data_IF_981919875989
#
_entry.id   IF_981919875989
#
_cell.length_a   1.000
_cell.length_b   1.000
_cell.length_c   1.000
_cell.angle_alpha   90.00
_cell.angle_beta   90.00
_cell.angle_gamma   90.00
#
_symmetry.space_group_name_H-M   'P 1'
#
loop_
_entity.id
_entity.type
_entity.pdbx_description
1 polymer ?
#
# COMPACT_ATOMS: atom_id res chain seq x y z
N UNK A 1 17.97 -13.05 4.22
CA UNK A 1 17.22 -12.17 4.73
C UNK A 1 15.76 -13.12 3.35
N UNK A 2 14.73 -12.82 4.17
CA UNK A 2 13.19 -13.62 3.90
C UNK A 2 12.55 -12.28 2.47
N UNK A 3 11.98 -12.93 1.89
CA UNK A 3 11.12 -12.46 1.06
C UNK A 3 10.20 -11.67 1.82
N UNK A 4 9.57 -11.09 1.42
CA UNK A 4 8.70 -10.29 2.64
C UNK A 4 8.05 -9.79 1.96
N UNK A 5 6.69 -10.59 1.74
CA UNK A 5 5.40 -10.48 1.00
C UNK A 5 4.04 -9.89 1.40
N UNK A 6 4.59 -10.01 3.07
CA UNK A 6 3.88 -10.03 4.43
C UNK A 6 4.48 -9.29 5.12
N UNK A 7 4.60 -7.46 5.11
CA UNK A 7 5.22 -6.53 6.38
C UNK A 7 4.13 -6.45 7.43
N UNK A 8 4.40 -6.80 8.79
CA UNK A 8 3.50 -6.04 9.75
C UNK A 8 3.96 -4.79 10.24
N UNK A 9 2.94 -3.76 9.90
CA UNK A 9 3.53 -2.06 10.70
C UNK A 9 2.61 -1.49 11.52
N UNK A 10 3.12 -1.22 12.55
CA UNK A 10 2.14 -0.19 13.69
C UNK A 10 1.95 1.46 13.33
N UNK A 11 0.65 1.47 12.72
CA UNK A 11 0.53 2.67 12.31
C UNK A 11 -0.16 3.14 13.54
N UNK A 12 0.20 4.85 13.62
CA UNK A 12 -0.40 5.70 15.08
C UNK A 12 -0.76 6.79 14.35
N UNK A 13 -2.09 7.37 14.29
CA UNK A 13 -2.35 8.39 13.87
C UNK A 13 -1.89 9.72 14.97
N UNK A 14 -2.10 10.88 14.85
CA UNK A 14 -1.61 11.74 15.96
C UNK A 14 -2.40 12.08 16.82
N UNK A 15 -2.44 12.44 17.58
CA UNK A 15 -3.12 12.55 19.02
C UNK A 15 -3.77 14.37 18.94
N UNK A 16 -4.80 14.61 19.36
CA UNK A 16 -5.78 15.64 19.29
C UNK A 16 -4.89 16.81 20.54
N UNK A 17 -4.72 17.96 19.85
CA UNK A 17 -4.10 18.77 20.69
C UNK A 17 -5.15 19.13 22.18
N UNK A 18 -5.08 19.69 23.10
CA UNK A 18 -5.54 20.05 24.33
C UNK A 18 -6.52 21.85 24.05
N UNK A 19 -7.29 21.45 24.67
CA UNK A 19 -7.64 22.89 25.18
C UNK A 19 -7.56 23.26 25.60
N UNK A 20 -7.34 25.22 25.54
CA UNK A 20 -7.01 25.97 26.90
C UNK A 20 -7.86 26.87 27.49
N UNK A 21 -7.33 26.43 29.23
CA UNK A 21 -8.34 27.72 29.61
C UNK A 21 -7.44 28.86 29.85
N UNK A 22 -7.88 30.06 29.59
CA UNK A 22 -7.70 31.28 29.47
C UNK A 22 -8.64 32.43 30.00
N UNK A 23 -8.45 33.06 30.41
CA UNK A 23 -8.91 34.27 30.52
C UNK A 23 -8.60 35.96 30.53
N UNK A 24 -9.09 36.35 29.76
CA UNK A 24 -8.61 37.81 28.98
C UNK A 24 -7.98 38.65 30.10
N UNK A 25 -6.52 38.98 30.42
CA UNK A 25 -6.66 40.06 31.90
C UNK A 25 -5.78 40.99 30.81
N UNK A 26 -6.51 42.05 31.11
CA UNK A 26 -6.02 43.95 30.38
C UNK A 26 -5.85 44.49 32.07
N UNK A 27 -5.16 45.68 31.48
CA UNK A 27 -4.47 46.23 32.60
C UNK A 27 -5.85 47.44 32.99
N UNK A 28 -6.91 47.76 32.73
CA UNK A 28 -7.93 48.49 32.16
C UNK A 28 -9.15 47.06 32.74
N UNK A 29 -9.75 45.94 32.81
CA UNK A 29 -10.62 45.01 32.95
C UNK A 29 -10.47 44.23 34.08
N UNK A 30 -11.19 44.70 35.22
CA UNK A 30 -10.66 43.79 36.31
C UNK A 30 -11.11 42.06 36.09
N UNK A 31 -12.20 42.18 34.90
CA UNK A 31 -12.46 40.04 34.85
C UNK A 31 -12.94 40.31 33.16
N UNK A 32 -11.72 39.96 32.34
CA UNK A 32 -12.00 39.81 31.00
C UNK A 32 -12.70 38.26 31.25
N UNK A 33 -13.44 38.25 29.74
CA UNK A 33 -14.05 37.07 29.35
C UNK A 33 -13.01 35.71 29.37
N UNK A 34 -13.67 34.12 29.19
CA UNK A 34 -12.26 33.47 28.38
C UNK A 34 -12.32 33.00 27.21
N UNK A 35 -10.91 33.49 27.02
CA UNK A 35 -10.37 33.25 25.78
C UNK A 35 -8.93 32.13 25.57
N UNK A 36 -9.22 31.26 26.15
CA UNK A 36 -8.66 29.84 25.52
C UNK A 36 -9.30 29.34 24.20
N UNK A 37 -8.34 29.52 23.35
CA UNK A 37 -8.30 28.70 21.93
C UNK A 37 -8.32 27.35 22.14
N UNK A 38 -9.38 26.34 21.13
CA UNK A 38 -9.12 25.17 21.48
C UNK A 38 -7.82 24.48 20.68
N UNK A 39 -7.33 23.37 20.27
CA UNK A 39 -6.89 22.12 20.35
C UNK A 39 -6.77 22.16 18.65
N UNK A 40 -5.50 21.74 18.07
CA UNK A 40 -5.65 21.26 16.53
C UNK A 40 -5.46 19.96 16.67
N UNK A 41 -6.62 19.75 15.47
CA UNK A 41 -6.80 18.16 15.20
C UNK A 41 -5.26 17.26 14.95
N UNK A 42 -4.92 15.99 15.20
CA UNK A 42 -4.18 15.37 14.84
C UNK A 42 -4.07 14.77 13.17
N UNK A 43 -2.38 14.82 13.11
CA UNK A 43 -1.93 13.93 11.62
C UNK A 43 -2.70 12.85 11.36
N UNK A 44 -3.34 12.72 10.28
CA UNK A 44 -3.74 11.38 9.90
C UNK A 44 -3.13 10.46 9.20
N UNK A 45 -3.10 9.28 9.16
CA UNK A 45 -2.12 8.04 8.36
C UNK A 45 -3.09 7.71 6.84
N UNK A 46 -2.05 7.91 6.03
CA UNK A 46 -2.76 7.81 4.32
C UNK A 46 -1.43 6.57 4.19
N UNK A 47 -2.36 5.33 3.43
CA UNK A 47 -1.67 4.73 1.89
C UNK A 47 -1.84 5.36 1.32
N UNK A 48 -0.96 5.26 0.41
CA UNK A 48 -0.93 5.62 -1.13
C UNK A 48 -0.11 4.51 -1.92
N UNK A 49 -0.95 4.06 -2.98
CA UNK A 49 0.17 3.18 -3.91
C UNK A 49 0.82 4.13 -4.92
N UNK A 50 2.27 3.49 -5.28
CA UNK A 50 3.18 3.88 -6.05
C UNK A 50 3.91 3.17 -7.12
N UNK A 51 3.77 2.87 -8.00
CA UNK A 51 3.78 2.16 -9.07
C UNK A 51 4.98 2.03 -9.66
N UNK A 52 6.10 2.64 -8.93
CA UNK A 52 7.48 2.83 -8.69
C UNK A 52 8.25 1.54 -7.84
N UNK A 53 7.07 1.18 -7.02
CA UNK A 53 7.50 0.60 -5.47
C UNK A 53 7.02 -0.98 -5.86
N UNK A 54 7.48 -2.27 -5.87
CA UNK A 54 7.46 -3.44 -6.37
C UNK A 54 7.53 -4.41 -5.21
N UNK A 55 8.48 -3.90 -4.30
CA UNK A 55 8.45 -4.53 -2.90
C UNK A 55 8.05 -3.82 -1.75
N UNK A 56 7.10 -4.73 -0.69
CA UNK A 56 7.37 -4.14 0.74
C UNK A 56 8.76 -4.15 1.58
N UNK A 57 9.58 -4.60 0.96
CA UNK A 57 10.99 -4.80 2.01
C UNK A 57 11.49 -3.60 2.95
N UNK A 58 10.72 -2.39 2.75
CA UNK A 58 11.54 -1.03 3.53
C UNK A 58 10.58 -1.33 4.31
N UNK A 59 9.57 -1.96 4.98
CA UNK A 59 8.79 -1.99 5.66
C UNK A 59 8.99 -3.16 6.75
N UNK A 60 9.75 -3.54 6.86
CA UNK A 60 10.81 -4.42 7.58
C UNK A 60 11.71 -3.79 8.56
N UNK A 61 12.53 -2.69 7.58
CA UNK A 61 13.72 -2.08 8.55
C UNK A 61 12.73 -0.92 9.44
N UNK A 62 11.50 -0.35 9.01
CA UNK A 62 10.59 0.93 9.49
C UNK A 62 9.59 0.12 9.83
N UNK A 63 9.07 -0.08 11.26
CA UNK A 63 7.98 -0.93 11.86
C UNK A 63 6.68 0.27 12.44
N UNK A 64 7.56 1.14 12.45
CA UNK A 64 6.41 2.05 12.98
C UNK A 64 6.44 3.97 12.41
N UNK A 65 5.42 3.64 12.32
CA UNK A 65 4.67 4.97 11.59
C UNK A 65 3.66 6.18 12.38
N UNK A 66 4.49 7.12 12.53
CA UNK A 66 3.48 7.79 14.10
C UNK A 66 3.29 9.22 13.22
N UNK A 67 2.50 10.13 12.87
CA UNK A 67 2.15 11.13 12.90
C UNK A 67 2.18 12.09 13.68
N UNK A 68 2.01 13.41 13.36
CA UNK A 68 2.36 14.38 14.29
C UNK A 68 1.04 14.83 15.28
N UNK A 69 1.25 15.15 16.56
CA UNK A 69 0.03 15.37 17.10
C UNK A 69 -0.37 16.83 16.80
N UNK A 70 -1.26 17.57 17.10
CA UNK A 70 -2.03 18.34 17.12
C UNK A 70 -1.53 19.30 17.89
N UNK A 71 -1.32 20.62 18.28
CA UNK A 71 -0.84 21.51 18.69
C UNK A 71 -1.83 21.99 19.82
N UNK A 72 -1.77 22.18 21.17
CA UNK A 72 -2.58 22.69 22.09
C UNK A 72 -3.11 24.20 21.87
N UNK A 73 -4.39 24.31 22.41
CA UNK A 73 -4.84 25.95 22.20
C UNK A 73 -3.75 26.73 23.34
N UNK A 74 -3.69 28.37 22.65
CA UNK A 74 -3.68 28.97 23.88
C UNK A 74 -4.04 30.09 24.21
N UNK A 75 -3.34 30.86 24.81
CA UNK A 75 -4.69 32.52 25.11
C UNK A 75 -5.11 33.41 23.76
N UNK A 76 -5.83 33.95 24.11
CA UNK A 76 -6.65 34.67 23.14
C UNK A 76 -7.13 34.19 22.08
N UNK A 77 -7.89 33.07 22.18
CA UNK A 77 -8.40 32.46 21.48
C UNK A 77 -8.16 31.84 20.20
N UNK A 78 -6.59 31.91 20.70
CA UNK A 78 -5.78 31.00 19.80
C UNK A 78 -6.01 29.86 19.41
N UNK A 79 -6.46 28.98 18.24
CA UNK A 79 -6.62 27.44 17.84
C UNK A 79 -5.79 26.88 17.63
N UNK A 80 -4.77 25.56 18.39
CA UNK A 80 -3.98 24.94 17.54
C UNK A 80 -4.28 24.94 16.27
N UNK A 81 -2.38 24.29 15.68
CA UNK A 81 -2.57 24.06 14.26
C UNK A 81 -2.89 22.65 14.36
N UNK A 82 -3.55 22.15 13.27
CA UNK A 82 -3.37 20.52 12.85
C UNK A 82 -1.79 20.01 12.70
N UNK A 83 -2.08 18.44 12.97
CA UNK A 83 -0.74 18.08 12.68
C UNK A 83 -0.23 17.67 11.19
N UNK A 84 0.70 16.84 11.05
CA UNK A 84 1.33 16.98 9.69
C UNK A 84 0.86 15.68 9.66
N UNK A 85 0.46 14.97 8.46
CA UNK A 85 -0.27 13.96 8.26
C UNK A 85 0.79 13.45 7.60
N UNK A 86 0.73 11.88 7.51
CA UNK A 86 1.92 11.03 7.18
C UNK A 86 1.46 9.85 5.81
N UNK A 87 2.15 9.98 4.67
CA UNK A 87 1.60 9.10 3.53
C UNK A 87 2.61 8.00 3.51
N UNK A 88 2.45 6.77 3.40
CA UNK A 88 2.98 5.32 3.58
C UNK A 88 2.46 4.86 2.09
N UNK A 89 3.71 4.80 1.57
CA UNK A 89 3.61 4.30 -0.29
C UNK A 89 4.30 3.46 -0.13
N UNK A 90 2.72 2.49 -0.53
CA UNK A 90 3.53 0.93 -0.88
C UNK A 90 2.84 0.41 -2.61
N UNK A 91 3.37 -0.38 -2.79
CA UNK A 91 3.11 -1.29 -4.07
C UNK A 91 1.77 -1.02 -4.43
N UNK A 92 1.44 -1.16 -6.00
CA UNK A 92 0.60 -1.38 -6.39
C UNK A 92 -0.07 -2.61 -6.32
N UNK A 93 -1.57 -3.33 -5.63
CA UNK A 93 -1.71 -4.67 -5.55
C UNK A 93 -1.64 -5.18 -4.13
N UNK A 94 -1.06 -3.77 -3.01
CA UNK A 94 -1.00 -4.36 -1.88
C UNK A 94 -2.43 -4.68 -1.27
N UNK A 95 -2.62 -5.47 -0.26
CA UNK A 95 -3.76 -5.90 0.42
C UNK A 95 -3.66 -5.43 2.09
N UNK A 96 -4.24 -4.33 2.77
CA UNK A 96 -4.52 -3.97 4.14
C UNK A 96 -5.32 -4.53 4.61
N UNK A 97 -4.65 -5.33 5.72
CA UNK A 97 -5.52 -6.16 6.42
C UNK A 97 -5.03 -5.28 8.25
N UNK A 98 -6.02 -5.23 8.95
CA UNK A 98 -5.83 -5.39 9.79
C UNK A 98 -5.52 -6.35 10.94
N UNK A 99 -4.88 -6.24 11.21
CA UNK A 99 -4.05 -7.61 12.65
C UNK A 99 -5.27 -7.56 14.03
N UNK A 100 -5.66 -6.55 13.97
CA UNK A 100 -6.83 -6.87 15.68
C UNK A 100 -7.81 -7.09 15.03
N UNK A 101 -8.91 -7.15 14.44
CA UNK A 101 -9.82 -7.88 13.39
C UNK A 101 -9.68 -8.39 12.64
N UNK A 102 -8.66 -8.48 11.71
CA UNK A 102 -8.21 -9.19 10.28
C UNK A 102 -8.99 -9.36 9.22
N UNK A 103 -9.56 -7.74 9.55
CA UNK A 103 -10.74 -7.52 8.59
C UNK A 103 -10.11 -6.56 7.44
N UNK A 104 -9.97 -6.71 6.23
CA UNK A 104 -9.52 -6.34 5.00
C UNK A 104 -10.13 -4.57 4.71
N UNK A 105 -9.07 -3.17 4.90
CA UNK A 105 -9.51 -2.32 5.17
C UNK A 105 -9.60 -1.91 3.21
N UNK A 106 -8.76 -2.73 2.71
CA UNK A 106 -8.92 -2.14 1.24
C UNK A 106 -7.78 -3.11 0.62
N UNK A 107 -7.83 -2.97 -1.07
CA UNK A 107 -6.44 -3.50 -1.70
C UNK A 107 -5.88 -1.72 -2.75
N UNK A 108 -4.96 -2.09 -2.72
CA UNK A 108 -4.61 -0.92 -3.57
C UNK A 108 -3.94 -1.04 -5.08
N UNK A 109 -5.11 -0.84 -5.50
CA UNK A 109 -5.13 -1.25 -7.12
C UNK A 109 -4.58 -0.32 -8.51
N UNK A 110 -4.84 0.32 -7.98
CA UNK A 110 -4.27 1.84 -8.68
C UNK A 110 -3.07 2.64 -7.98
N UNK A 111 -2.28 3.01 -8.82
CA UNK A 111 -1.22 3.88 -9.15
C UNK A 111 -2.12 5.55 -8.58
N UNK A 112 -1.38 6.07 -7.38
CA UNK A 112 -1.99 7.04 -6.63
C UNK A 112 -3.03 6.96 -5.82
N UNK A 113 -3.56 5.51 -5.58
CA UNK A 113 -4.95 5.41 -4.67
C UNK A 113 -4.35 5.83 -3.27
N UNK A 114 -5.18 6.57 -2.52
CA UNK A 114 -4.63 7.15 -1.14
C UNK A 114 -5.75 6.15 -0.55
N UNK A 115 -5.27 5.55 0.43
CA UNK A 115 -6.87 5.08 1.13
C UNK A 115 -6.72 5.66 2.84
N UNK A 116 -7.18 6.18 3.84
CA UNK A 116 -6.95 6.36 5.08
C UNK A 116 -6.70 5.02 6.17
N UNK A 117 -5.74 5.00 6.57
CA UNK A 117 -5.58 3.65 7.66
C UNK A 117 -5.64 3.86 9.00
N UNK A 118 -5.29 4.98 9.72
CA UNK A 118 -5.41 5.56 11.09
C UNK A 118 -6.14 6.85 10.79
N UNK A 119 -7.41 7.66 11.73
CA UNK A 119 -7.76 8.46 11.67
C UNK A 119 -6.87 9.56 13.12
N UNK A 120 -6.81 10.48 12.58
CA UNK A 120 -6.00 11.66 13.53
C UNK A 120 -6.95 11.71 14.86
N UNK A 121 -7.02 11.82 16.05
CA UNK A 121 -7.49 12.11 17.42
C UNK A 121 -8.04 13.88 16.75
N UNK A 122 -9.46 14.00 17.34
CA UNK A 122 -9.89 15.23 17.59
C UNK A 122 -8.96 15.84 18.26
N UNK A 123 -9.43 17.58 17.99
CA UNK A 123 -8.99 18.55 19.18
C UNK A 123 -9.76 18.90 20.45
N UNK A 124 -9.55 19.19 21.38
CA UNK A 124 -9.87 19.67 22.28
C UNK A 124 -10.71 20.92 22.57
N UNK A 125 -11.81 21.11 22.82
CA UNK A 125 -12.20 22.16 23.07
C UNK A 125 -11.83 22.91 24.61
N UNK A 126 -11.63 23.87 23.61
CA UNK A 126 -11.67 25.42 24.79
C UNK A 126 -12.43 25.69 25.83
N UNK A 127 -11.96 26.66 26.62
CA UNK A 127 -12.67 27.31 27.57
C UNK A 127 -14.13 28.10 27.16
N UNK A 128 -13.59 28.90 25.78
CA UNK A 128 -14.59 29.73 25.10
C UNK A 128 -15.63 28.80 24.69
N UNK A 129 -15.28 27.68 24.59
CA UNK A 129 -16.64 26.72 23.77
C UNK A 129 -17.61 26.27 25.18
N UNK A 130 -17.46 26.72 26.53
CA UNK A 130 -18.85 25.62 27.52
C UNK A 130 -19.05 27.57 28.01
N UNK A 131 -19.04 28.76 27.07
CA UNK A 131 -19.49 29.81 27.90
C UNK A 131 -20.83 30.01 27.32
N UNK A 132 -21.89 29.71 28.27
CA UNK A 132 -23.65 29.73 28.57
C UNK A 132 -23.57 31.10 28.94
N UNK A 133 -25.11 31.28 28.79
CA UNK A 133 -25.90 32.97 29.53
C UNK A 133 -25.52 32.55 31.13
N UNK A 134 -25.78 31.66 31.46
CA UNK A 134 -25.62 31.08 32.92
C UNK A 134 -24.15 30.74 33.65
N UNK A 135 -23.08 29.90 32.29
CA UNK A 135 -21.96 29.85 32.74
C UNK A 135 -20.77 31.12 32.51
N UNK A 136 -20.90 32.39 33.02
CA UNK A 136 -19.88 33.15 32.21
C UNK A 136 -18.38 33.37 32.53
N UNK A 137 -17.63 32.05 33.19
CA UNK A 137 -16.59 32.26 33.54
C UNK A 137 -16.17 30.59 33.62
N UNK A 138 -16.59 29.91 32.56
CA UNK A 138 -16.17 28.49 32.23
C UNK A 138 -14.76 28.18 32.96
N UNK A 139 -14.00 26.82 33.41
CA UNK A 139 -12.92 27.01 34.02
C UNK A 139 -12.80 25.18 33.31
N UNK A 140 -13.50 25.04 32.39
CA UNK A 140 -13.66 23.39 31.73
C UNK A 140 -12.96 23.58 30.23
N UNK A 141 -12.32 22.54 30.29
CA UNK A 141 -11.84 22.70 29.04
C UNK A 141 -11.36 20.67 28.48
N UNK A 142 -11.94 20.34 27.26
CA UNK A 142 -11.53 18.92 26.92
C UNK A 142 -10.27 18.80 26.53
N UNK A 143 -9.48 17.38 27.10
CA UNK A 143 -8.39 17.17 26.40
C UNK A 143 -8.74 16.37 24.59
N UNK A 144 -8.20 16.88 23.94
CA UNK A 144 -7.62 16.21 22.62
C UNK A 144 -7.97 14.88 22.67
N UNK A 145 -8.79 13.53 21.98
CA UNK A 145 -9.30 12.62 21.53
C UNK A 145 -7.50 11.49 21.35
N UNK A 146 -7.34 10.81 21.49
CA UNK A 146 -6.25 9.76 21.39
C UNK A 146 -6.20 9.35 19.77
N UNK A 147 -5.61 9.66 19.20
CA UNK A 147 -5.20 9.14 17.49
C UNK A 147 -5.68 7.60 17.26
N UNK A 148 -6.01 6.92 16.70
CA UNK A 148 -6.24 5.50 16.34
C UNK A 148 -4.68 5.03 16.03
N UNK A 149 -4.87 3.68 16.54
CA UNK A 149 -3.68 2.45 16.65
C UNK A 149 -3.87 1.67 16.01
N UNK A 150 -3.16 1.47 14.68
CA UNK A 150 -3.39 -0.43 14.41
C UNK A 150 -2.62 -1.05 14.16
N UNK A 151 -2.21 -2.53 14.56
CA UNK A 151 -1.16 -2.98 13.93
C UNK A 151 -1.59 -3.63 12.44
N UNK A 152 -1.21 -3.14 11.35
CA UNK A 152 -1.29 -3.13 9.72
C UNK A 152 -0.56 -4.33 9.21
N UNK A 153 -1.03 -5.62 8.67
CA UNK A 153 -0.73 -6.59 8.23
C UNK A 153 -0.30 -5.97 6.33
N UNK A 154 0.08 -6.11 5.63
CA UNK A 154 0.61 -5.63 4.42
C UNK A 154 0.93 -6.77 3.57
N UNK A 155 -0.10 -7.57 2.59
CA UNK A 155 -0.31 -8.74 1.62
C UNK A 155 0.19 -7.82 0.35
N UNK A 156 1.61 -8.06 -0.27
CA UNK A 156 1.56 -8.08 -2.14
C UNK A 156 0.97 -8.91 -2.24
N UNK A 157 -0.18 -8.98 -3.19
CA UNK A 157 -0.45 -9.99 -4.14
C UNK A 157 0.08 -10.26 -5.04
N UNK A 158 1.43 -10.72 -4.90
CA UNK A 158 2.56 -10.61 -6.12
C UNK A 158 2.28 -11.26 -7.68
N UNK A 159 2.83 -10.43 -8.07
CA UNK A 159 2.52 -10.41 -9.80
C UNK A 159 4.38 -10.24 -10.40
N UNK A 160 4.73 -11.76 -11.03
CA UNK A 160 5.79 -11.99 -11.33
C UNK A 160 6.12 -10.30 -13.01
N UNK A 161 7.17 -9.84 -12.61
CA UNK A 161 7.34 -8.87 -13.69
C UNK A 161 8.37 -9.16 -14.63
N UNK A 162 8.66 -9.95 -14.81
CA UNK A 162 9.94 -10.80 -15.40
C UNK A 162 9.73 -12.53 -14.97
N UNK A 163 8.77 -12.89 -16.81
CA UNK A 163 9.10 -14.59 -16.78
C UNK A 163 10.06 -15.19 -17.44
N UNK A 164 10.79 -16.05 -16.84
CA UNK A 164 11.62 -16.96 -17.41
C UNK A 164 11.42 -17.73 -18.13
N UNK A 165 11.62 -18.24 -19.45
CA UNK A 165 11.32 -19.12 -20.28
C UNK A 165 12.57 -20.34 -20.73
N UNK A 166 12.40 -20.96 -20.85
CA UNK A 166 13.64 -22.17 -21.57
C UNK A 166 13.06 -23.32 -21.18
N UNK A 167 13.96 -25.03 -20.88
CA UNK A 167 14.23 -26.12 -20.73
C UNK A 167 14.56 -26.14 -19.13
N UNK A 168 14.27 -27.51 -18.72
CA UNK A 168 14.27 -27.69 -17.27
C UNK A 168 16.04 -27.23 -16.61
N UNK A 169 16.58 -28.01 -17.75
CA UNK A 169 18.21 -27.83 -17.65
C UNK A 169 19.03 -26.60 -17.94
N UNK A 170 17.92 -25.45 -18.75
CA UNK A 170 18.76 -24.43 -18.95
C UNK A 170 19.04 -23.00 -17.79
N UNK A 171 19.33 -23.95 -16.91
CA UNK A 171 19.92 -22.75 -15.62
C UNK A 171 19.00 -21.65 -15.13
N UNK A 172 17.91 -21.93 -15.20
CA UNK A 172 16.88 -21.11 -14.68
C UNK A 172 16.35 -20.42 -13.15
N UNK A 173 16.77 -21.34 -12.76
CA UNK A 173 16.68 -21.32 -10.94
C UNK A 173 18.40 -21.46 -10.51
N UNK A 174 18.78 -21.66 -11.18
CA UNK A 174 20.59 -20.97 -10.88
C UNK A 174 20.61 -19.61 -11.27
N UNK A 175 19.82 -19.34 -12.15
CA UNK A 175 20.07 -17.74 -12.54
C UNK A 175 18.87 -16.65 -11.45
N UNK A 176 18.34 -17.01 -10.80
CA UNK A 176 17.44 -16.70 -10.00
C UNK A 176 17.74 -16.77 -9.19
N UNK A 177 18.51 -17.87 -8.34
CA UNK A 177 19.77 -17.60 -7.11
C UNK A 177 20.34 -16.92 -7.13
N UNK A 178 21.28 -16.47 -8.20
CA UNK A 178 22.56 -15.77 -8.74
C UNK A 178 22.16 -14.30 -8.66
N UNK A 179 20.84 -13.79 -9.06
CA UNK A 179 20.25 -12.46 -9.17
C UNK A 179 19.22 -12.19 -7.85
N UNK A 180 18.74 -13.08 -7.21
CA UNK A 180 18.14 -12.55 -5.94
C UNK A 180 18.75 -12.07 -4.98
N UNK A 181 18.65 -11.21 -4.52
CA UNK A 181 19.11 -9.92 -2.85
C UNK A 181 18.22 -11.46 -1.75
N UNK A 182 17.45 -11.59 -1.93
CA UNK A 182 16.75 -12.41 -1.32
C UNK A 182 16.96 -14.13 -1.29
N UNK A 183 16.92 -14.96 0.11
CA UNK A 183 16.20 -16.35 -0.95
C UNK A 183 15.63 -16.75 -1.54
N UNK A 184 15.25 -17.24 -2.77
CA UNK A 184 14.31 -17.31 -3.30
C UNK A 184 13.24 -18.30 -2.76
N UNK A 185 11.86 -17.57 -2.15
CA UNK A 185 10.74 -18.73 -1.71
C UNK A 185 10.33 -18.85 -2.61
N UNK A 186 10.22 -20.18 -1.85
CA UNK A 186 9.30 -21.47 -2.76
C UNK A 186 7.54 -21.10 -2.33
N UNK A 187 6.69 -20.16 -3.79
CA UNK A 187 5.82 -19.90 -2.86
C UNK A 187 4.27 -20.95 -3.41
N UNK A 188 4.00 -21.19 -2.12
CA UNK A 188 2.70 -22.89 -2.62
C UNK A 188 1.68 -21.65 -2.26
N UNK A 189 1.31 -20.99 -3.76
CA UNK A 189 0.03 -20.83 -3.96
C UNK A 189 -0.93 -21.63 -4.26
N UNK A 190 -2.09 -21.84 -3.76
CA UNK A 190 -3.47 -22.68 -4.00
C UNK A 190 -3.92 -22.92 -5.41
N UNK A 191 -3.25 -22.19 -6.44
CA UNK A 191 -3.60 -22.58 -7.60
C UNK A 191 -2.54 -23.72 -8.54
N UNK A 192 -1.30 -23.75 -7.81
CA UNK A 192 -0.03 -24.41 -8.55
C UNK A 192 -0.09 -25.60 -7.98
N UNK A 193 0.44 -26.22 -9.24
CA UNK A 193 0.73 -27.57 -8.91
C UNK A 193 2.30 -28.33 -8.31
N UNK A 194 2.89 -27.58 -9.11
CA UNK A 194 4.28 -27.08 -8.94
C UNK A 194 5.06 -25.81 -8.60
N UNK A 195 5.37 -25.82 -7.43
CA UNK A 195 5.74 -24.52 -6.88
C UNK A 195 6.87 -23.13 -7.36
N UNK A 196 6.37 -22.55 -7.94
CA UNK A 196 7.24 -21.85 -8.91
C UNK A 196 8.40 -21.50 -7.80
N UNK A 197 9.80 -21.25 -8.79
CA UNK A 197 10.48 -20.39 -8.01
C UNK A 197 10.66 -18.34 -8.45
N UNK A 198 10.73 -17.96 -7.58
CA UNK A 198 10.49 -16.52 -7.24
C UNK A 198 12.09 -16.10 -6.53
N UNK A 199 12.48 -14.91 -7.75
CA UNK A 199 13.45 -14.24 -7.05
C UNK A 199 13.19 -12.46 -7.23
N UNK A 200 13.64 -11.66 -6.10
CA UNK A 200 13.56 -10.49 -5.84
C UNK A 200 15.31 -10.13 -6.58
N UNK A 201 15.24 -9.17 -7.77
CA UNK A 201 16.20 -8.19 -8.25
C UNK A 201 16.29 -6.90 -7.05
N UNK A 202 17.47 -6.33 -7.05
CA UNK A 202 16.98 -5.38 -5.87
C UNK A 202 18.49 -4.86 -6.99
N UNK A 203 17.84 -3.17 -7.67
CA UNK A 203 19.20 -2.80 -8.19
C UNK A 203 19.69 -1.17 -7.31
N UNK A 204 19.10 -0.64 -7.17
CA UNK A 204 18.98 0.58 -5.98
C UNK A 204 17.89 0.21 -4.86
N UNK A 205 17.65 1.33 -3.80
CA UNK A 205 16.80 1.61 -2.87
C UNK A 205 15.80 1.59 -3.08
N UNK A 206 15.25 2.10 -4.28
CA UNK A 206 13.93 2.43 -4.98
C UNK A 206 13.70 1.69 -6.06
N UNK A 207 14.77 0.55 -6.61
CA UNK A 207 14.03 0.05 -8.16
C UNK A 207 14.64 -1.20 -7.28
N UNK A 208 13.69 -2.22 -7.41
CA UNK A 208 13.58 -3.64 -7.37
C UNK A 208 12.29 -4.17 -8.44
N UNK A 209 12.01 -5.28 -8.86
CA UNK A 209 11.44 -5.91 -9.84
C UNK A 209 11.67 -7.71 -9.37
N UNK A 210 10.26 -8.34 -9.79
CA UNK A 210 10.44 -10.07 -9.28
C UNK A 210 10.48 -10.81 -10.70
N UNK A 211 11.17 -11.32 -10.68
CA UNK A 211 11.47 -12.56 -11.29
C UNK A 211 10.77 -13.99 -11.26
N UNK A 212 9.63 -14.51 -11.88
CA UNK A 212 9.59 -15.82 -11.99
C UNK A 212 9.88 -16.45 -12.75
N UNK A 213 10.35 -18.10 -12.22
CA UNK A 213 10.74 -19.30 -12.98
C UNK A 213 9.15 -19.87 -13.70
N UNK A 214 9.58 -19.56 -14.52
CA UNK A 214 7.67 -20.52 -15.47
C UNK A 214 8.33 -21.80 -15.55
N UNK A 215 8.01 -22.53 -14.74
CA UNK A 215 8.08 -24.09 -14.88
C UNK A 215 7.33 -24.49 -16.36
N UNK A 216 8.05 -25.22 -16.87
CA UNK A 216 7.69 -25.76 -18.32
C UNK A 216 6.20 -25.78 -18.51
N UNK A 217 5.59 -25.49 -19.22
CA UNK A 217 4.54 -25.45 -20.18
C UNK A 217 4.72 -26.79 -20.02
N UNK A 218 3.26 -27.22 -18.77
CA UNK A 218 2.99 -29.02 -18.50
C UNK A 218 3.05 -29.71 -19.87
N UNK A 219 3.26 -30.41 -20.03
CA UNK A 219 2.97 -31.58 -20.84
C UNK A 219 1.33 -31.78 -20.11
N UNK A 220 0.24 -31.21 -20.81
CA UNK A 220 -0.87 -31.60 -20.15
C UNK A 220 -1.74 -30.38 -19.99
N UNK A 221 -0.96 -29.41 -19.87
CA UNK A 221 -1.46 -27.56 -19.86
C UNK A 221 -3.00 -27.40 -20.52
N UNK A 222 -2.38 -28.36 -21.64
CA UNK A 222 -3.92 -27.74 -22.93
C UNK A 222 -5.17 -28.99 -22.67
N UNK A 223 -4.61 -29.87 -21.69
CA UNK A 223 -6.19 -30.95 -21.73
C UNK A 223 -6.90 -30.71 -20.24
N UNK A 224 -7.24 -29.05 -20.10
CA UNK A 224 -8.47 -28.93 -19.36
C UNK A 224 -8.31 -29.13 -17.56
N UNK A 225 -6.86 -29.22 -17.08
CA UNK A 225 -7.21 -29.01 -15.69
C UNK A 225 -6.96 -27.72 -15.21
N UNK A 226 -8.44 -26.91 -14.65
CA UNK A 226 -8.21 -25.45 -14.78
C UNK A 226 -7.24 -24.41 -13.97
N UNK A 227 -6.23 -25.63 -12.75
CA UNK A 227 -5.41 -24.45 -11.97
C UNK A 227 -4.58 -23.91 -13.57
N UNK A 228 -4.30 -24.59 -14.41
CA UNK A 228 -3.05 -24.07 -15.41
C UNK A 228 -3.35 -22.62 -16.08
N UNK A 229 -4.31 -22.55 -16.75
CA UNK A 229 -5.47 -21.42 -17.17
C UNK A 229 -5.10 -20.39 -15.67
N UNK A 230 -5.24 -20.54 -14.72
CA UNK A 230 -5.15 -19.27 -13.51
C UNK A 230 -3.55 -18.83 -13.62
N UNK A 231 -2.79 -19.56 -13.41
CA UNK A 231 -1.43 -19.25 -13.52
C UNK A 231 -0.73 -18.65 -14.34
N UNK A 232 -1.22 -19.59 -16.12
CA UNK A 232 -1.45 -18.54 -17.17
C UNK A 232 -1.55 -16.98 -16.88
N UNK A 233 -2.71 -17.05 -16.48
CA UNK A 233 -3.02 -15.32 -16.24
C UNK A 233 -2.40 -14.34 -16.01
N UNK A 234 -1.84 -14.82 -14.71
CA UNK A 234 -0.84 -14.18 -13.94
C UNK A 234 0.06 -14.02 -15.03
N UNK A 235 0.83 -14.75 -15.61
CA UNK A 235 2.26 -14.41 -16.18
C UNK A 235 1.88 -13.75 -17.63
N UNK A 236 0.27 -13.38 -17.89
CA UNK A 236 0.15 -12.69 -18.97
C UNK A 236 0.27 -11.24 -18.79
N UNK A 237 0.84 -11.17 -16.98
CA UNK A 237 0.91 -9.90 -16.48
C UNK A 237 2.62 -9.74 -16.38
N UNK A 238 3.56 -10.49 -16.70
CA UNK A 238 4.73 -9.96 -16.68
C UNK A 238 5.17 -9.63 -18.23
N UNK A 239 5.95 -8.11 -17.87
CA UNK A 239 6.07 -6.94 -19.06
C UNK A 239 7.29 -7.66 -20.14
N UNK A 240 7.94 -8.75 -19.11
CA UNK A 240 9.09 -8.73 -20.34
C UNK A 240 9.51 -10.64 -19.98
N UNK A 241 9.50 -11.22 -21.23
CA UNK A 241 10.11 -12.92 -20.81
C UNK A 241 11.60 -12.75 -21.99
N UNK A 242 12.60 -13.41 -20.18
CA UNK A 242 13.49 -14.23 -20.90
C UNK A 242 13.98 -15.88 -21.23
N UNK A 243 14.22 -15.24 -22.53
CA UNK A 243 14.05 -16.84 -23.14
C UNK A 243 15.72 -17.39 -23.03
N UNK A 244 15.95 -18.18 -22.21
CA UNK A 244 17.00 -18.96 -21.60
C UNK A 244 16.89 -20.13 -22.14
N UNK A 245 18.33 -20.04 -23.13
CA UNK A 245 18.73 -21.42 -23.86
C UNK A 245 20.48 -21.60 -23.25
N UNK A 246 20.82 -22.94 -23.39
CA UNK A 246 21.24 -23.38 -22.79
C UNK A 246 22.53 -23.49 -23.82
N UNK A 247 23.48 -23.12 -24.21
CA UNK A 247 24.79 -22.98 -25.15
C UNK A 247 25.34 -24.53 -25.33
N UNK A 248 25.69 -25.31 -24.34
CA UNK A 248 26.34 -26.48 -23.88
C UNK A 248 25.61 -27.31 -23.38
N UNK A 249 24.29 -27.87 -24.09
CA UNK A 249 23.35 -29.21 -23.94
C UNK A 249 24.39 -30.39 -23.32
N UNK A 250 24.74 -30.75 -22.47
CA UNK A 250 25.24 -32.14 -22.37
C UNK A 250 24.57 -33.29 -23.13
N UNK A 251 23.19 -33.15 -23.66
CA UNK A 251 22.38 -33.90 -24.07
C UNK A 251 22.43 -33.82 -25.65
N UNK A 252 23.70 -33.45 -25.93
CA UNK A 252 23.87 -32.99 -27.76
C UNK A 252 22.67 -32.52 -28.55
N UNK A 253 21.18 -32.05 -27.76
CA UNK A 253 20.47 -31.28 -28.45
C UNK A 253 20.40 -30.10 -29.16
N UNK A 254 19.88 -30.37 -30.56
CA UNK A 254 20.32 -28.79 -30.95
C UNK A 254 19.28 -27.35 -30.01
N UNK A 255 20.18 -26.14 -29.72
CA UNK A 255 19.98 -25.22 -29.32
C UNK A 255 18.80 -24.41 -29.93
N UNK A 256 18.42 -24.85 -31.22
CA UNK A 256 17.66 -24.43 -32.30
C UNK A 256 15.81 -24.96 -31.80
N UNK A 257 16.06 -25.96 -31.98
CA UNK A 257 15.26 -27.11 -31.97
C UNK A 257 14.36 -26.96 -30.37
N UNK A 258 15.15 -26.83 -29.99
CA UNK A 258 14.86 -26.48 -28.30
C UNK A 258 13.71 -25.26 -27.82
N UNK A 259 14.30 -24.36 -28.78
CA UNK A 259 13.88 -22.73 -28.59
C UNK A 259 12.59 -22.95 -29.55
N UNK A 260 12.73 -23.36 -30.85
CA UNK A 260 11.33 -23.76 -31.94
C UNK A 260 10.58 -24.65 -30.75
N UNK A 261 10.32 -25.56 -30.12
CA UNK A 261 9.63 -26.47 -29.41
C UNK A 261 8.92 -25.53 -28.36
N UNK A 262 9.81 -24.42 -27.50
CA UNK A 262 9.01 -23.75 -26.69
C UNK A 262 8.23 -22.40 -27.59
N UNK A 263 8.79 -21.91 -28.12
CA UNK A 263 8.09 -20.85 -29.43
C UNK A 263 6.05 -21.49 -29.55
N UNK A 264 6.67 -23.14 -30.29
CA UNK A 264 5.25 -23.69 -30.72
C UNK A 264 4.11 -23.94 -29.58
N UNK A 265 4.92 -23.98 -28.01
CA UNK A 265 4.51 -24.27 -27.15
C UNK A 265 3.92 -22.89 -27.02
N UNK A 266 4.34 -22.13 -26.73
CA UNK A 266 3.77 -20.53 -26.39
C UNK A 266 2.78 -20.09 -27.69
N UNK A 267 3.11 -20.31 -28.40
CA UNK A 267 1.89 -19.93 -29.74
C UNK A 267 0.59 -20.87 -29.30
N UNK A 268 1.12 -22.29 -29.22
CA UNK A 268 -0.18 -22.98 -29.15
C UNK A 268 -1.31 -22.79 -27.66
N UNK A 269 -0.45 -21.57 -27.03
CA UNK A 269 -1.33 -21.20 -25.64
C UNK A 269 -1.81 -19.70 -25.46
N UNK A 270 -1.33 -19.09 -25.98
CA UNK A 270 -1.43 -17.35 -25.90
C UNK A 270 -0.77 -16.33 -26.90
N UNK A 271 -1.82 -15.98 -28.17
CA UNK A 271 -1.44 -15.27 -29.26
C UNK A 271 -0.85 -13.84 -28.40
N UNK A 272 -1.05 -13.46 -27.14
CA UNK A 272 -1.08 -12.09 -26.73
C UNK A 272 0.20 -12.58 -26.07
N UNK A 273 0.84 -13.15 -25.24
CA UNK A 273 1.87 -13.76 -24.37
C UNK A 273 3.14 -14.08 -25.65
N UNK A 274 2.65 -14.57 -27.05
CA UNK A 274 3.83 -14.63 -28.23
C UNK A 274 4.52 -13.77 -27.96
N UNK A 275 3.31 -12.34 -28.92
CA UNK A 275 3.27 -10.94 -29.35
C UNK A 275 4.72 -9.85 -28.13
N UNK A 276 4.66 -10.90 -27.00
CA UNK A 276 5.07 -9.66 -25.78
C UNK A 276 6.83 -10.10 -26.21
N UNK A 277 7.04 -8.94 -25.68
CA UNK A 277 8.95 -8.23 -25.84
C UNK A 277 9.99 -9.62 -25.15
N UNK A 278 10.55 -10.11 -26.03
CA UNK A 278 11.07 -11.25 -25.57
C UNK A 278 12.62 -11.37 -25.38
N UNK A 279 13.12 -11.52 -24.73
CA UNK A 279 14.98 -11.59 -24.78
C UNK A 279 15.43 -12.81 -24.71
N UNK A 280 16.07 -12.63 -26.04
CA UNK A 280 17.33 -14.06 -25.79
C UNK A 280 18.68 -13.98 -25.13
N UNK A 281 18.30 -15.14 -23.92
CA UNK A 281 19.39 -15.22 -22.95
C UNK A 281 20.34 -16.40 -22.96
N UNK A 282 21.06 -16.02 -23.69
CA UNK A 282 22.54 -17.33 -23.58
C UNK A 282 23.49 -17.65 -22.28
N UNK A 283 22.85 -18.88 -21.65
CA UNK A 283 23.56 -19.26 -20.43
C UNK A 283 24.46 -20.36 -20.90
N UNK A 284 25.32 -20.72 -19.52
CA UNK A 284 26.70 -21.65 -19.70
C UNK A 284 27.77 -21.26 -20.47
N UNK A 285 27.89 -20.00 -20.72
CA UNK A 285 29.07 -19.71 -21.19
C UNK A 285 30.43 -19.95 -20.44
N UNK A 286 30.50 -20.14 -19.18
CA UNK A 286 31.66 -21.08 -18.64
C UNK A 286 32.31 -22.24 -19.55
N UNK A 287 31.58 -23.19 -20.11
CA UNK A 287 32.11 -24.16 -20.65
C UNK A 287 32.84 -23.86 -21.96
N UNK A 288 32.16 -22.75 -22.07
CA UNK A 288 32.83 -22.46 -23.88
C UNK A 288 34.23 -21.32 -24.00
N UNK A 289 35.06 -20.97 -24.50
CA UNK A 289 36.29 -20.03 -24.76
C UNK A 289 35.28 -19.18 -25.53
N UNK A 290 35.31 -17.63 -25.27
CA UNK A 290 34.37 -16.11 -25.19
C UNK A 290 34.14 -15.93 -26.45
N UNK A 291 34.83 -16.28 -28.03
CA UNK A 291 34.99 -16.29 -29.33
C UNK A 291 34.32 -17.64 -29.75
N UNK A 292 34.54 -18.58 -29.23
CA UNK A 292 32.98 -19.44 -29.41
C UNK A 292 31.91 -19.59 -29.48
N UNK A 293 31.58 -18.79 -27.94
CA UNK A 293 29.89 -18.84 -27.74
C UNK A 293 29.25 -17.59 -28.07
N UNK A 294 30.05 -16.60 -28.96
CA UNK A 294 29.55 -16.05 -29.17
C UNK A 294 29.40 -16.31 -31.15
N UNK A 295 30.23 -16.99 -31.95
CA UNK A 295 30.19 -17.40 -32.76
C UNK A 295 28.78 -18.43 -32.74
N UNK A 296 28.87 -19.36 -31.53
CA UNK A 296 27.11 -19.70 -32.09
C UNK A 296 26.16 -18.97 -31.43
N UNK A 297 26.13 -18.14 -30.57
CA UNK A 297 24.93 -17.57 -30.50
C UNK A 297 24.11 -16.52 -31.68
N UNK A 298 25.68 -16.05 -32.42
CA UNK A 298 25.19 -15.72 -33.76
C UNK A 298 24.82 -16.69 -34.17
N UNK A 299 24.75 -17.80 -34.80
CA UNK A 299 24.59 -18.99 -35.75
C UNK A 299 23.03 -19.26 -35.41
N UNK A 300 23.25 -19.16 -34.29
CA UNK A 300 21.68 -19.68 -33.56
C UNK A 300 20.62 -18.51 -33.32
N UNK A 301 21.24 -17.14 -33.74
CA UNK A 301 20.07 -15.97 -33.62
C UNK A 301 19.32 -15.67 -35.21
N UNK A 302 20.27 -16.18 -36.18
CA UNK A 302 20.28 -16.05 -37.41
C UNK A 302 19.40 -17.27 -37.87
N UNK A 303 19.28 -18.59 -37.23
CA UNK A 303 18.73 -19.47 -37.78
C UNK A 303 17.25 -19.05 -37.25
N UNK A 304 17.21 -18.64 -35.81
CA UNK A 304 15.88 -17.87 -35.69
C UNK A 304 15.26 -16.81 -36.14
N UNK A 305 16.23 -16.51 -36.52
CA UNK A 305 16.17 -14.95 -37.48
C UNK A 305 15.69 -13.85 -36.34
N UNK A 306 16.13 -13.59 -35.42
CA UNK A 306 16.28 -12.58 -34.43
C UNK A 306 16.99 -11.88 -34.27
N UNK A 307 16.41 -10.35 -34.48
CA UNK A 307 17.09 -9.37 -34.86
C UNK A 307 17.27 -8.27 -33.54
N UNK A 308 16.45 -8.94 -32.61
CA UNK A 308 16.68 -8.08 -31.74
C UNK A 308 18.06 -8.45 -30.68
N UNK A 309 18.21 -7.58 -29.67
CA UNK A 309 19.39 -7.84 -28.86
C UNK A 309 19.44 -9.38 -27.93
N UNK A 310 19.98 -9.93 -28.32
CA UNK A 310 20.73 -11.49 -26.98
C UNK A 310 21.56 -11.12 -26.15
N UNK A 311 21.49 -11.76 -25.35
CA UNK A 311 22.73 -11.42 -23.74
C UNK A 311 23.59 -12.92 -23.29
N UNK A 312 24.62 -12.94 -23.56
CA UNK A 312 25.66 -13.81 -23.22
C UNK A 312 25.70 -13.66 -21.72
N UNK A 313 25.06 -15.03 -20.49
CA UNK A 313 25.25 -14.94 -19.37
C UNK A 313 26.10 -15.95 -19.01
N UNK A 314 26.80 -16.27 -17.74
CA UNK A 314 26.74 -17.39 -16.68
C UNK A 314 26.65 -17.17 -15.90
N UNK A 315 25.09 -17.73 -15.41
CA UNK A 315 24.55 -18.12 -14.01
C UNK A 315 25.31 -18.34 -12.77
N UNK A 316 26.28 -19.27 -13.47
CA UNK A 316 27.14 -19.50 -12.16
C UNK A 316 27.99 -18.62 -11.25
N UNK A 317 28.91 -18.09 -12.63
CA UNK A 317 30.27 -17.46 -12.46
C UNK A 317 29.87 -16.05 -12.41
N UNK A 318 27.94 -15.56 -12.15
CA UNK A 318 27.41 -14.01 -12.28
C UNK A 318 28.19 -13.48 -13.38
N UNK A 319 28.88 -13.84 -14.31
CA UNK A 319 29.61 -13.20 -15.59
C UNK A 319 28.15 -12.53 -16.73
N UNK A 320 28.18 -11.79 -16.82
CA UNK A 320 26.95 -10.53 -17.27
C UNK A 320 25.74 -11.20 -16.96
N UNK A 321 25.41 -10.99 -15.72
CA UNK A 321 24.04 -10.71 -15.28
C UNK A 321 23.97 -9.49 -14.97
N UNK A 322 24.55 -9.02 -13.99
CA UNK A 322 24.48 -7.52 -13.53
C UNK A 322 24.04 -6.63 -14.72
N UNK A 323 24.22 -6.47 -16.13
CA UNK A 323 24.33 -5.72 -16.94
C UNK A 323 22.68 -5.90 -17.89
N UNK A 324 22.41 -7.32 -17.63
CA UNK A 324 21.21 -7.69 -17.88
C UNK A 324 20.17 -7.44 -17.12
N UNK A 325 20.74 -7.28 -16.02
CA UNK A 325 19.16 -6.57 -15.11
C UNK A 325 19.14 -5.35 -15.03
N UNK A 326 20.29 -4.28 -15.07
CA UNK A 326 20.00 -3.18 -15.38
C UNK A 326 19.30 -2.69 -16.90
N UNK A 327 19.71 -3.43 -17.90
CA UNK A 327 18.58 -3.42 -19.14
C UNK A 327 17.57 -3.86 -18.93
N UNK A 328 17.14 -5.08 -18.06
CA UNK A 328 15.76 -4.95 -17.81
C UNK A 328 14.81 -3.96 -16.85
N UNK A 329 15.97 -3.33 -15.93
CA UNK A 329 15.02 -2.53 -15.40
C UNK A 329 14.79 -0.91 -16.41
N UNK A 330 15.82 -1.00 -16.93
CA UNK A 330 15.40 0.28 -17.83
C UNK A 330 14.52 -0.13 -18.77
N UNK A 331 14.29 -0.92 -19.06
CA UNK A 331 13.25 -1.49 -20.18
C UNK A 331 11.91 -1.46 -19.43
N UNK A 332 11.70 -2.04 -17.96
CA UNK A 332 10.55 -1.66 -17.12
C UNK A 332 10.08 -0.69 -16.58
N UNK A 333 10.87 0.24 -16.39
CA UNK A 333 10.58 1.83 -16.29
C UNK A 333 10.24 2.43 -18.22
N UNK A 334 10.68 2.07 -18.89
CA UNK A 334 10.27 2.40 -19.96
C UNK A 334 8.74 2.46 -20.93
N UNK A 335 8.06 1.01 -19.93
CA UNK A 335 7.35 0.68 -20.59
C UNK A 335 6.03 0.32 -18.82
N UNK A 336 5.52 1.19 -18.51
CA UNK A 336 4.85 1.79 -17.44
C UNK A 336 3.38 0.64 -18.15
N UNK A 337 2.92 -0.08 -16.64
CA UNK A 337 1.85 -1.17 -16.77
C UNK A 337 0.53 0.22 -17.72
N UNK A 338 -0.02 -0.68 -19.37
CA UNK A 338 -1.46 -0.37 -19.29
C UNK A 338 -1.97 -1.09 -18.49
N UNK A 339 -2.49 -0.10 -17.98
CA UNK A 339 -3.92 0.05 -16.79
C UNK A 339 -4.93 -0.28 -17.68
N UNK A 340 -5.35 -1.22 -18.12
CA UNK A 340 -7.10 -2.14 -18.30
C UNK A 340 -7.83 -1.54 -17.10
N UNK A 341 -8.91 -0.68 -17.80
CA UNK A 341 -9.96 -0.13 -17.31
C UNK A 341 -10.87 -1.05 -16.89
N UNK A 342 -12.24 -0.16 -15.87
CA UNK A 342 -13.53 -1.12 -15.36
C UNK A 342 -13.27 -1.96 -14.41
N UNK A 343 -14.29 -2.30 -13.45
CA UNK A 343 -14.95 -1.64 -12.65
C UNK A 343 -15.28 -2.41 -11.36
N UNK A 344 -15.68 -1.64 -10.37
CA UNK A 344 -16.88 -0.72 -9.65
C UNK A 344 -16.07 -0.22 -8.62
N UNK A 345 -16.60 0.88 -8.37
CA UNK A 345 -16.38 1.63 -6.79
C UNK A 345 -17.12 0.65 -6.26
N UNK A 346 -16.66 0.39 -4.43
CA UNK A 346 -17.17 0.05 -3.27
C UNK A 346 -17.74 1.24 -2.83
N UNK A 347 -19.14 1.16 -2.31
CA UNK A 347 -19.95 2.45 -1.89
C UNK A 347 -19.16 2.69 -0.70
N UNK A 348 -19.25 4.10 -0.30
CA UNK A 348 -19.44 4.57 1.00
C UNK A 348 -19.37 4.06 2.14
N UNK A 349 -18.56 3.74 2.57
CA UNK A 349 -18.84 2.99 4.43
C UNK A 349 -18.24 4.71 5.40
N UNK A 350 -20.01 4.62 5.44
CA UNK A 350 -20.21 5.74 6.70
C UNK A 350 -19.14 4.91 7.79
N UNK A 351 -18.64 6.00 8.30
CA UNK A 351 -17.80 5.47 9.55
C UNK A 351 -18.67 5.65 11.08
N UNK A 352 -18.36 4.45 11.78
CA UNK A 352 -19.42 4.71 13.11
C UNK A 352 -18.92 5.94 14.24
N UNK A 353 -18.03 7.14 13.79
CA UNK A 353 -17.24 7.72 14.66
C UNK A 353 -18.37 9.66 14.33
N UNK A 354 -18.80 9.69 13.15
CA UNK A 354 -19.79 10.96 12.51
C UNK A 354 -20.97 10.90 13.70
N UNK A 355 -21.59 10.00 14.50
CA UNK A 355 -22.47 9.80 15.70
C UNK A 355 -21.85 10.75 17.08
N UNK A 356 -19.67 10.79 17.01
CA UNK A 356 -20.00 10.73 18.60
C UNK A 356 -19.91 11.84 18.90
N UNK A 357 -19.55 13.23 17.83
CA UNK A 357 -19.50 14.51 18.27
C UNK A 357 -21.47 14.89 18.50
N UNK A 358 -22.47 14.36 17.37
CA UNK A 358 -23.64 15.05 17.61
C UNK A 358 -24.49 14.33 19.02
N UNK A 359 -23.63 13.39 19.73
CA UNK A 359 -23.92 12.82 20.56
C UNK A 359 -23.33 13.63 22.07
N UNK A 360 -22.44 13.72 21.93
CA UNK A 360 -21.84 14.92 22.82
C UNK A 360 -21.65 16.25 22.92
N UNK A 361 -22.58 16.65 21.98
CA UNK A 361 -23.68 17.85 21.84
C UNK A 361 -24.85 17.82 22.58
N UNK A 362 -25.84 16.77 21.78
CA UNK A 362 -26.71 16.50 22.38
C UNK A 362 -26.73 16.28 24.21
N UNK A 363 -25.84 15.37 24.04
CA UNK A 363 -25.42 15.53 26.04
C UNK A 363 -25.40 16.70 26.84
N UNK A 364 -24.40 17.49 25.82
CA UNK A 364 -24.24 18.78 26.60
C UNK A 364 -25.90 19.74 26.53
N UNK A 365 -26.13 19.41 25.70
CA UNK A 365 -27.96 20.59 25.32
C UNK A 365 -28.54 20.01 26.59
N UNK A 366 -28.67 18.47 26.38
CA UNK A 366 -29.90 17.83 27.64
C UNK A 366 -29.65 18.15 28.85
N UNK A 367 -28.32 18.14 29.64
CA UNK A 367 -27.57 18.57 30.94
C UNK A 367 -27.87 19.84 31.09
N UNK A 368 -27.99 20.91 30.06
CA UNK A 368 -28.74 22.25 29.98
C UNK A 368 -30.04 22.44 30.26
N UNK A 369 -30.71 21.37 29.79
CA UNK A 369 -33.02 21.73 29.72
C UNK A 369 -32.70 20.74 30.97
N UNK A 370 -31.98 19.67 31.82
CA UNK A 370 -32.39 18.94 32.93
C UNK A 370 -32.21 19.88 34.14
N UNK A 371 -31.59 20.98 33.72
CA UNK A 371 -31.01 22.17 34.94
C UNK A 371 -32.12 23.43 34.82
N UNK A 372 -32.29 23.66 33.94
CA UNK A 372 -33.99 24.63 34.10
C UNK A 372 -35.24 24.03 34.23
N UNK A 373 -35.14 22.52 34.65
CA UNK A 373 -36.98 21.96 34.83
C UNK A 373 -36.80 22.31 36.60
N UNK A 374 -35.76 22.76 37.56
CA UNK A 374 -35.70 22.73 39.13
C UNK A 374 -36.43 23.86 39.33
N UNK A 375 -36.56 25.01 38.36
CA UNK A 375 -36.78 26.45 39.47
C UNK A 375 -38.56 26.69 38.69
N UNK A 376 -39.42 26.02 38.66
CA UNK A 376 -40.61 26.39 38.44
C UNK A 376 -41.80 25.65 39.92
N UNK A 377 -41.69 25.84 41.29
CA UNK A 377 -42.32 25.26 42.52
C UNK A 377 -42.15 26.54 43.42
N UNK A 378 -42.29 27.63 42.81
CA UNK A 378 -42.74 28.91 44.34
C UNK A 378 -44.02 29.61 43.55
N UNK A 379 -45.18 28.57 43.66
CA UNK A 379 -46.18 29.61 44.19
C UNK A 379 -46.64 30.39 44.75
N UNK A 380 -46.51 31.61 44.75
CA UNK A 380 -46.85 32.64 45.99
C UNK A 380 -48.91 32.85 45.89
N UNK A 381 -49.38 32.29 46.75
CA UNK A 381 -50.66 32.85 47.41
C UNK A 381 -50.31 33.93 47.80
N UNK A 382 -51.13 34.73 47.51
CA UNK A 382 -52.35 35.78 47.98
C UNK A 382 -52.24 37.50 47.57
N UNK A 383 -53.12 37.97 46.23
CA UNK A 383 -53.13 38.74 46.45
C UNK A 383 -54.80 39.15 46.10
N UNK A 384 -55.63 39.54 46.77
CA UNK A 384 -57.10 39.72 46.99
C UNK A 384 -57.34 41.33 46.39
N UNK A 385 -58.28 40.66 45.21
CA UNK A 385 -58.47 42.07 44.15
C UNK A 385 -59.64 42.78 45.12
N UNK A 386 -59.16 43.79 45.46
CA UNK A 386 -59.76 45.40 44.96
C UNK A 386 -60.35 45.55 44.46
N UNK A 387 -62.27 45.56 44.20
CA UNK A 387 -63.18 46.29 42.99
C UNK A 387 -63.53 47.55 43.81
N UNK A 388 -63.31 48.43 42.64
CA UNK A 388 -63.73 49.80 42.82
C UNK A 388 -64.77 50.18 41.85
N UNK A 389 -65.98 50.28 42.59
CA UNK A 389 -67.18 51.00 42.16
C UNK A 389 -66.98 52.16 42.15
N UNK A 390 -67.28 52.86 40.99
CA UNK A 390 -68.20 54.31 40.91
C UNK A 390 -69.15 54.68 40.69
N UNK A 391 -69.82 55.38 41.83
CA UNK A 391 -71.60 55.82 41.77
C UNK A 391 -71.27 57.29 41.69
N UNK A 392 -72.32 57.75 40.80
CA UNK A 392 -72.23 59.78 40.30
C UNK A 392 -72.60 60.66 41.15
#
# INVERSE_FOLDING_TARGET
MKFVDEATILVAAGDGGNGCVSFRREKYIPRGGPDGGDGGDGGDVYMQADENLNTLIDYRFEKSFRAERGQNGQSRDCTGKRGKDIIIKVPVGTRIIDQGTGETLGDMMKHGQQQMVAKGGWHGLGNTRFKSSVNRTPRQKTMGTPGEKRDLQLELMLLADVGMLGLPNAGKSTFIRAVSAAKPKVADYPFTTLVPSLGVVRMDSEQSFVVADIPGLIEGASDGAGLGIRFLKHLERCRVLLHTIDLAPIDETDPVENARIILGELEKYSEKLFNKPRWLVFNKVDLLDQEEAESRAKAIADALGWTDKYYLISAANRVGVTPLCWDVMSFLNAHPKEAEVEEKQPEKVEFMWDDYHRQQLEEAETAVEEDDDWDDDWDDEDDEGVEIIYQR
#
